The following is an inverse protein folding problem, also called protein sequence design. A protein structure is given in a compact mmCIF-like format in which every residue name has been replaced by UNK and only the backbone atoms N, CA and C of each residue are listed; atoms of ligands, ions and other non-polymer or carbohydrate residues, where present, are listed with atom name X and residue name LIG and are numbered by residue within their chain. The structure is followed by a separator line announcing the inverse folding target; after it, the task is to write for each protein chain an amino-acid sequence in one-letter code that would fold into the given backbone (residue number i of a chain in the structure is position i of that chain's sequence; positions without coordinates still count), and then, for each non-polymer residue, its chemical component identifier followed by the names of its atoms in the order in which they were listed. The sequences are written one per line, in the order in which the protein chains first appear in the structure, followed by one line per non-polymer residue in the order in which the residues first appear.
data_IF_628850761710
#
_entry.id   IF_628850761710
#
_cell.length_a   1.000
_cell.length_b   1.000
_cell.length_c   1.000
_cell.angle_alpha   90.00
_cell.angle_beta   90.00
_cell.angle_gamma   90.00
#
_symmetry.space_group_name_H-M   'P 1'
#
loop_
_entity.id
_entity.type
_entity.pdbx_description
1 polymer ?
#
# COMPACT_ATOMS: atom_id res chain seq x y z
N UNK A 1 -16.33 17.58 -16.24
CA UNK A 1 -17.34 16.64 -16.72
C UNK A 1 -16.12 15.33 -16.91
N UNK A 2 -15.86 14.57 -16.06
CA UNK A 2 -15.11 13.72 -16.40
C UNK A 2 -15.55 12.46 -17.37
N UNK A 3 -14.74 12.05 -18.01
CA UNK A 3 -14.79 11.19 -19.46
C UNK A 3 -14.27 9.62 -18.68
N UNK A 4 -14.65 8.76 -18.98
CA UNK A 4 -13.59 7.48 -18.34
C UNK A 4 -14.14 6.39 -19.63
N UNK A 5 -12.90 6.23 -19.78
CA UNK A 5 -13.00 5.22 -20.87
C UNK A 5 -12.86 3.66 -20.52
N UNK A 6 -12.44 2.68 -20.90
CA UNK A 6 -12.36 1.45 -20.76
C UNK A 6 -10.66 0.65 -21.51
N UNK A 7 -9.94 0.36 -20.69
CA UNK A 7 -8.38 -0.05 -21.17
C UNK A 7 -8.84 -1.44 -20.60
N UNK A 8 -9.67 -2.48 -21.83
CA UNK A 8 -9.65 -4.09 -21.50
C UNK A 8 -8.35 -4.64 -21.18
N UNK A 9 -7.42 -4.32 -22.14
CA UNK A 9 -6.29 -4.94 -21.98
C UNK A 9 -5.47 -5.19 -20.69
N UNK A 10 -5.02 -3.50 -20.27
CA UNK A 10 -4.61 -3.76 -18.51
C UNK A 10 -6.11 -4.10 -17.91
N UNK A 11 -7.29 -4.14 -17.93
CA UNK A 11 -8.40 -4.28 -16.86
C UNK A 11 -8.77 -2.63 -16.38
N UNK A 12 -8.26 -2.13 -16.91
CA UNK A 12 -8.59 -0.43 -16.34
C UNK A 12 -9.67 0.26 -16.61
N UNK A 13 -10.24 1.39 -15.38
CA UNK A 13 -11.20 2.47 -16.21
C UNK A 13 -9.68 3.42 -15.92
N UNK A 14 -10.22 4.13 -17.54
CA UNK A 14 -9.25 5.30 -17.25
C UNK A 14 -10.00 6.78 -17.52
N UNK A 15 -9.57 7.63 -16.43
CA UNK A 15 -10.99 8.49 -16.33
C UNK A 15 -9.87 9.67 -16.75
N UNK A 16 -10.68 10.31 -17.31
CA UNK A 16 -10.08 11.93 -17.89
C UNK A 16 -10.68 13.44 -17.12
N UNK A 17 -9.73 14.16 -16.46
CA UNK A 17 -10.06 15.45 -15.79
C UNK A 17 -8.93 16.23 -16.05
N UNK A 18 -9.56 17.40 -16.29
CA UNK A 18 -8.84 19.05 -16.24
C UNK A 18 -7.37 18.66 -16.63
N UNK A 19 -6.59 17.76 -17.30
CA UNK A 19 -5.06 17.91 -17.72
C UNK A 19 -4.77 16.60 -17.38
N UNK A 20 -5.24 15.63 -16.88
CA UNK A 20 -4.66 14.51 -16.98
C UNK A 20 -4.88 13.18 -16.68
N UNK A 21 -4.75 11.75 -16.02
CA UNK A 21 -5.71 10.44 -16.42
C UNK A 21 -5.46 9.91 -15.24
N UNK A 22 -6.62 9.62 -14.27
CA UNK A 22 -6.45 8.46 -13.24
C UNK A 22 -6.79 6.77 -13.49
N UNK A 23 -6.24 6.05 -12.99
CA UNK A 23 -6.76 4.66 -13.41
C UNK A 23 -7.14 4.09 -11.92
N UNK A 24 -8.27 3.13 -12.95
CA UNK A 24 -8.95 2.30 -11.27
C UNK A 24 -9.14 1.01 -12.14
N UNK A 25 -8.42 0.02 -11.30
CA UNK A 25 -8.07 -1.49 -11.84
C UNK A 25 -10.02 -2.58 -11.81
N UNK A 26 -10.25 -2.83 -12.14
CA UNK A 26 -12.07 -3.52 -12.77
C UNK A 26 -11.95 -4.43 -11.32
N UNK A 27 -10.44 -5.23 -10.93
CA UNK A 27 -11.09 -6.06 -9.86
C UNK A 27 -11.39 -5.17 -8.27
N UNK A 28 -10.27 -3.80 -8.33
CA UNK A 28 -10.56 -3.22 -7.19
C UNK A 28 -11.84 -2.01 -7.20
N UNK A 29 -12.33 -1.67 -8.20
CA UNK A 29 -13.41 -1.58 -7.95
C UNK A 29 -14.76 -2.45 -7.87
N UNK A 30 -14.86 -3.40 -8.54
CA UNK A 30 -15.62 -5.01 -7.78
C UNK A 30 -15.78 -4.91 -6.07
N UNK A 31 -13.92 -4.86 -5.91
CA UNK A 31 -13.78 -5.38 -4.30
C UNK A 31 -14.45 -4.47 -3.55
N UNK A 32 -14.20 -3.19 -3.91
CA UNK A 32 -14.81 -1.82 -3.05
C UNK A 32 -16.07 -2.16 -2.91
N UNK A 33 -16.80 -2.04 -4.25
CA UNK A 33 -18.32 -2.30 -4.46
C UNK A 33 -19.12 -3.02 -3.55
N UNK A 34 -18.28 -4.05 -3.70
CA UNK A 34 -18.84 -5.16 -2.98
C UNK A 34 -18.63 -5.31 -1.39
N UNK A 35 -17.54 -4.88 -0.89
CA UNK A 35 -17.29 -4.81 0.68
C UNK A 35 -18.11 -3.86 1.30
N UNK A 36 -18.38 -2.37 0.34
CA UNK A 36 -19.23 -1.00 1.01
C UNK A 36 -20.90 -2.09 0.90
N UNK A 37 -21.08 -2.83 -0.32
CA UNK A 37 -22.07 -3.55 -0.37
C UNK A 37 -22.67 -4.31 1.07
N UNK A 38 -21.86 -4.87 1.21
CA UNK A 38 -21.87 -6.02 2.56
C UNK A 38 -22.24 -5.00 3.76
N UNK A 39 -21.26 -4.42 3.84
CA UNK A 39 -21.00 -3.36 4.80
C UNK A 39 -22.39 -2.29 5.70
N UNK A 40 -22.65 -1.99 4.06
CA UNK A 40 -24.16 -1.01 4.56
C UNK A 40 -25.40 -1.83 4.27
N UNK A 41 -25.48 -2.83 4.07
CA UNK A 41 -26.42 -4.15 3.86
C UNK A 41 -27.58 -3.82 2.59
N UNK A 42 -26.61 -3.62 1.99
CA UNK A 42 -27.45 -2.58 0.31
C UNK A 42 -26.89 -3.68 -0.46
N UNK A 43 -27.66 -4.82 -0.91
CA UNK A 43 -27.11 -5.73 -2.35
C UNK A 43 -26.87 -5.33 -3.65
N UNK A 44 -27.76 -4.10 -3.29
CA UNK A 44 -27.95 -3.26 -5.22
C UNK A 44 -26.87 -2.35 -5.40
N UNK A 45 -25.51 -2.83 -4.33
CA UNK A 45 -24.56 -1.75 -5.07
C UNK A 45 -23.52 -2.65 -5.02
N UNK A 46 -23.57 -4.19 -4.91
CA UNK A 46 -22.79 -5.18 -5.16
C UNK A 46 -22.60 -5.56 -7.13
N UNK A 47 -21.24 -5.87 -7.25
CA UNK A 47 -20.60 -5.95 -8.58
C UNK A 47 -21.93 -7.30 -8.88
N UNK A 48 -22.79 -7.33 -10.23
CA UNK A 48 -22.93 -8.54 -10.96
C UNK A 48 -21.75 -8.88 -11.93
N UNK A 49 -22.44 -10.10 -12.46
CA UNK A 49 -21.69 -10.62 -13.78
C UNK A 49 -21.84 -9.63 -14.67
N UNK A 50 -23.09 -8.49 -15.45
CA UNK A 50 -23.07 -8.02 -16.23
C UNK A 50 -22.63 -6.34 -15.96
N UNK A 51 -21.94 -6.30 -14.78
CA UNK A 51 -20.81 -5.26 -14.58
C UNK A 51 -19.54 -5.47 -14.65
N UNK A 52 -19.04 -6.50 -14.93
CA UNK A 52 -17.43 -7.11 -15.23
C UNK A 52 -17.17 -6.32 -16.26
N UNK A 53 -16.29 -5.47 -16.15
CA UNK A 53 -15.31 -5.00 -17.19
C UNK A 53 -16.00 -4.00 -18.04
N UNK A 54 -16.97 -2.99 -17.28
CA UNK A 54 -18.02 -2.19 -18.05
C UNK A 54 -18.09 -0.89 -17.42
N UNK A 55 -18.77 0.11 -18.04
CA UNK A 55 -18.69 1.29 -17.60
C UNK A 55 -19.58 1.32 -16.49
N UNK A 56 -20.66 0.15 -16.68
CA UNK A 56 -21.87 0.00 -15.91
C UNK A 56 -21.02 -0.32 -14.77
N UNK A 57 -20.20 -0.93 -14.22
CA UNK A 57 -19.21 -1.24 -13.09
C UNK A 57 -18.81 -0.44 -12.79
N UNK A 58 -18.15 0.36 -13.45
CA UNK A 58 -17.85 2.21 -12.60
C UNK A 58 -18.40 2.50 -12.28
N UNK A 59 -20.10 3.04 -13.01
CA UNK A 59 -21.13 3.84 -11.95
C UNK A 59 -21.30 3.18 -10.89
N UNK A 60 -21.43 1.44 -10.86
CA UNK A 60 -21.61 0.91 -9.52
C UNK A 60 -20.68 1.12 -8.21
N UNK A 61 -19.23 0.85 -8.68
CA UNK A 61 -18.43 1.82 -7.78
C UNK A 61 -18.69 3.04 -6.99
N UNK A 62 -19.28 4.03 -8.27
CA UNK A 62 -18.91 5.61 -8.12
C UNK A 62 -20.56 5.63 -6.93
N UNK A 63 -21.81 4.68 -7.19
CA UNK A 63 -23.08 4.71 -6.56
C UNK A 63 -22.42 4.29 -5.16
N UNK A 64 -21.92 2.83 -4.63
CA UNK A 64 -21.20 2.52 -3.74
C UNK A 64 -20.33 3.38 -2.72
N UNK A 65 -19.81 4.02 -3.15
CA UNK A 65 -18.73 4.94 -2.67
C UNK A 65 -19.47 6.19 -2.15
N UNK A 66 -20.31 6.70 -3.14
CA UNK A 66 -21.17 8.10 -2.79
C UNK A 66 -22.30 7.15 -1.73
N UNK A 67 -22.84 6.29 -1.33
CA UNK A 67 -23.27 5.67 -1.01
C UNK A 67 -22.67 5.26 1.01
N UNK A 68 -21.23 4.60 0.86
CA UNK A 68 -20.33 5.10 2.41
C UNK A 68 -20.51 6.75 2.85
N UNK A 69 -20.15 7.28 1.88
CA UNK A 69 -19.86 8.54 1.97
C UNK A 69 -21.38 9.15 2.82
N UNK A 70 -22.51 8.79 2.24
CA UNK A 70 -23.83 9.11 2.86
C UNK A 70 -24.05 8.57 4.21
N UNK A 71 -23.27 7.53 4.32
CA UNK A 71 -23.68 6.65 6.34
C UNK A 71 -23.05 7.20 7.01
N UNK A 72 -23.68 6.08 7.94
CA UNK A 72 -22.76 6.64 9.23
C UNK A 72 -21.58 6.19 9.61
N UNK A 73 -21.13 5.37 8.62
CA UNK A 73 -19.96 4.67 8.34
C UNK A 73 -18.71 5.63 7.93
N UNK A 74 -19.21 6.54 6.87
CA UNK A 74 -18.15 7.51 6.42
C UNK A 74 -17.22 8.21 7.55
N UNK A 75 -17.69 8.19 9.16
CA UNK A 75 -16.84 8.16 10.02
C UNK A 75 -15.36 7.71 10.46
N UNK A 76 -15.67 6.32 10.31
CA UNK A 76 -14.91 5.07 10.02
C UNK A 76 -13.69 5.24 9.19
N UNK A 77 -12.63 4.56 9.66
CA UNK A 77 -11.53 4.21 8.53
C UNK A 77 -11.66 2.95 7.52
N UNK A 78 -11.57 3.29 6.43
CA UNK A 78 -11.99 2.73 5.11
C UNK A 78 -10.89 1.84 5.27
N UNK A 79 -10.75 0.42 4.72
CA UNK A 79 -9.45 -0.19 4.56
C UNK A 79 -10.10 -0.82 3.30
N UNK A 80 -8.98 -1.42 2.33
CA UNK A 80 -9.23 -2.08 1.35
C UNK A 80 -9.70 -3.61 1.56
N UNK A 81 -10.08 -4.16 0.40
CA UNK A 81 -10.29 -5.16 0.26
C UNK A 81 -9.71 -6.22 0.60
N UNK A 82 -9.88 -6.80 1.00
CA UNK A 82 -8.99 -8.19 1.62
C UNK A 82 -7.87 -8.18 2.86
N UNK A 83 -8.31 -6.37 2.95
CA UNK A 83 -7.18 -6.13 4.46
C UNK A 83 -7.36 -7.14 5.59
N UNK A 84 -6.55 -8.26 5.88
CA UNK A 84 -5.95 -8.44 7.60
C UNK A 84 -6.62 -8.33 8.52
N UNK A 85 -7.46 -9.17 8.78
CA UNK A 85 -7.95 -8.17 10.81
C UNK A 85 -7.03 -7.46 11.82
N UNK A 86 -6.13 -8.16 11.96
CA UNK A 86 -4.74 -7.80 12.39
C UNK A 86 -4.15 -6.59 11.89
N UNK A 87 -4.29 -6.65 10.59
CA UNK A 87 -3.61 -4.88 9.88
C UNK A 87 -4.27 -3.76 10.44
N UNK A 88 -5.72 -3.98 10.38
CA UNK A 88 -7.02 -3.03 10.60
C UNK A 88 -6.53 -2.86 12.94
N UNK A 89 -6.78 -3.81 12.93
CA UNK A 89 -6.50 -3.63 14.42
C UNK A 89 -4.91 -2.59 14.81
N UNK A 90 -3.74 -3.12 14.09
CA UNK A 90 -2.38 -2.31 14.45
C UNK A 90 -2.39 -0.80 13.95
N UNK A 91 -3.40 -0.94 12.99
CA UNK A 91 -2.80 0.87 12.08
C UNK A 91 -3.86 1.40 12.99
N UNK A 92 -4.92 1.06 13.05
CA UNK A 92 -5.73 2.18 14.27
C UNK A 92 -5.12 2.12 15.13
N UNK A 93 -4.25 1.31 16.02
CA UNK A 93 -3.74 1.49 17.22
C UNK A 93 -2.40 2.15 17.16
N UNK A 94 -1.83 2.64 16.00
CA UNK A 94 -0.80 3.11 15.28
C UNK A 94 -1.37 4.73 15.36
N UNK A 95 -2.46 4.49 15.02
CA UNK A 95 -3.45 6.25 13.98
C UNK A 95 -2.99 6.96 15.90
N UNK A 96 -4.11 6.02 16.69
CA UNK A 96 -4.28 6.69 18.11
C UNK A 96 -3.14 6.71 19.00
N UNK A 97 -2.45 6.05 18.40
CA UNK A 97 -0.99 6.55 19.67
C UNK A 97 0.28 7.71 18.84
N UNK A 98 -0.28 7.56 18.10
CA UNK A 98 0.85 8.48 17.15
C UNK A 98 1.75 8.18 17.04
N UNK A 99 2.48 6.43 16.63
CA UNK A 99 3.54 6.19 16.79
C UNK A 99 3.62 6.15 15.59
N UNK A 100 5.20 6.14 15.60
CA UNK A 100 5.80 6.21 13.83
C UNK A 100 5.90 4.72 13.70
N UNK A 101 5.72 4.12 12.41
CA UNK A 101 5.50 2.70 12.56
C UNK A 101 6.52 2.87 10.74
N UNK A 102 6.83 1.46 10.54
CA UNK A 102 7.64 1.05 8.99
C UNK A 102 6.33 0.25 8.92
N UNK A 103 6.47 0.10 7.17
CA UNK A 103 5.63 -0.81 6.55
C UNK A 103 6.62 -1.32 5.77
N UNK A 104 6.66 -2.79 5.67
CA UNK A 104 6.95 -3.57 4.58
C UNK A 104 5.71 -3.96 3.65
N UNK A 105 5.58 -3.30 2.28
CA UNK A 105 4.89 -3.96 1.63
C UNK A 105 5.39 -5.16 0.35
N UNK A 106 4.16 -5.97 0.59
CA UNK A 106 4.55 -6.82 -0.83
C UNK A 106 2.90 -8.16 -1.32
N UNK A 107 3.23 -8.78 -2.08
CA UNK A 107 2.36 -9.72 -2.43
C UNK A 107 2.01 -10.85 -1.22
N UNK A 108 0.47 -10.56 -0.52
CA UNK A 108 0.63 -11.37 0.64
C UNK A 108 0.01 -12.62 0.04
N UNK A 109 0.10 -13.01 -0.77
CA UNK A 109 -0.17 -14.39 -1.49
C UNK A 109 0.90 -14.98 -1.23
N UNK A 110 1.85 -14.44 -1.94
CA UNK A 110 3.42 -15.33 -1.84
C UNK A 110 4.54 -15.09 -0.63
N UNK A 111 3.98 -13.88 -0.24
CA UNK A 111 4.79 -13.27 1.10
C UNK A 111 6.30 -12.87 0.88
N UNK A 112 6.31 -12.34 -0.91
CA UNK A 112 7.25 -11.38 -1.30
C UNK A 112 7.46 -9.79 -1.21
N UNK A 113 8.34 -9.52 -0.42
CA UNK A 113 8.40 -8.22 -0.64
C UNK A 113 8.34 -7.66 -1.63
N UNK A 114 8.42 -6.22 -2.03
CA UNK A 114 8.41 -5.53 -2.98
C UNK A 114 9.65 -4.47 -2.79
N UNK A 115 10.15 -4.36 -1.81
CA UNK A 115 11.39 -3.87 -1.78
C UNK A 115 11.49 -2.44 -1.78
N UNK A 116 9.95 -1.87 -1.43
CA UNK A 116 9.68 -0.04 -1.39
C UNK A 116 11.30 0.50 -0.41
N UNK A 117 11.51 1.50 -1.20
CA UNK A 117 12.25 2.73 0.02
C UNK A 117 11.67 4.22 0.67
N UNK A 118 11.05 4.51 0.14
CA UNK A 118 9.99 5.81 0.01
C UNK A 118 8.35 5.20 0.00
N UNK A 119 8.08 6.30 1.03
CA UNK A 119 6.24 6.08 1.42
C UNK A 119 6.42 4.65 2.20
N UNK A 120 7.61 4.10 3.03
CA UNK A 120 7.44 3.07 3.86
C UNK A 120 8.04 3.45 5.84
N UNK A 121 8.02 4.89 5.82
CA UNK A 121 7.96 5.31 7.46
C UNK A 121 7.60 6.43 7.50
N UNK A 122 6.56 6.31 8.74
CA UNK A 122 5.62 7.30 8.95
C UNK A 122 5.03 7.33 9.73
N UNK A 123 4.41 8.30 10.66
CA UNK A 123 3.09 7.99 11.54
C UNK A 123 1.56 7.76 10.71
N UNK A 124 1.02 6.70 11.53
CA UNK A 124 -0.49 6.58 10.78
C UNK A 124 -2.17 7.91 10.85
N UNK A 125 -1.65 8.26 9.45
CA UNK A 125 -2.84 9.15 9.47
C UNK A 125 -4.22 8.70 9.00
N UNK A 126 -5.33 9.69 8.83
CA UNK A 126 -6.13 9.11 8.24
C UNK A 126 -6.90 10.23 7.21
N UNK A 127 -7.45 9.87 5.85
CA UNK A 127 -7.74 11.03 4.93
C UNK A 127 -9.31 11.35 5.50
N UNK A 128 -9.46 12.41 5.01
CA UNK A 128 -10.43 13.37 5.06
C UNK A 128 -12.04 13.03 4.02
N UNK A 129 -11.74 11.95 2.84
CA UNK A 129 -12.68 11.90 1.76
C UNK A 129 -13.39 11.58 2.31
N UNK A 130 -14.58 10.61 1.38
CA UNK A 130 -15.84 9.73 1.60
C UNK A 130 -15.16 8.33 2.05
N UNK A 131 -14.39 7.88 1.32
CA UNK A 131 -13.84 6.58 2.16
C UNK A 131 -12.41 7.20 3.09
N UNK A 132 -12.23 6.98 3.73
CA UNK A 132 -11.23 7.20 4.49
C UNK A 132 -10.35 6.71 5.33
N UNK A 133 -9.44 6.34 4.17
CA UNK A 133 -8.36 5.27 3.96
C UNK A 133 -7.52 5.87 5.04
N UNK A 134 -6.61 4.93 5.58
CA UNK A 134 -5.41 4.99 6.52
C UNK A 134 -3.91 5.53 5.71
N UNK A 135 -3.91 6.88 6.21
CA UNK A 135 -2.44 7.69 5.34
C UNK A 135 -1.20 6.85 6.27
N UNK A 136 0.02 6.88 5.22
CA UNK A 136 1.12 6.87 5.89
C UNK A 136 1.98 8.66 5.88
N UNK A 137 1.72 8.99 6.83
CA UNK A 137 2.32 10.73 6.87
C UNK A 137 4.26 10.56 7.24
N UNK A 138 4.60 11.29 6.57
CA UNK A 138 6.77 11.20 7.03
C UNK A 138 6.44 12.82 8.11
N UNK A 139 7.63 12.48 8.71
CA UNK A 139 8.18 13.30 9.67
C UNK A 139 8.18 14.94 9.24
N UNK A 140 7.51 15.50 9.39
CA UNK A 140 7.57 17.20 8.92
C UNK A 140 6.12 17.08 7.95
N UNK A 141 5.56 16.42 8.00
CA UNK A 141 4.34 16.85 6.57
C UNK A 141 3.09 16.74 7.40
N UNK A 142 2.29 16.99 6.79
CA UNK A 142 0.56 17.03 7.33
C UNK A 142 -0.17 16.02 6.38
N UNK A 143 0.28 15.21 5.33
CA UNK A 143 -0.47 14.88 4.40
C UNK A 143 0.27 13.79 4.05
N UNK A 144 0.17 12.64 3.36
CA UNK A 144 0.87 11.79 2.98
C UNK A 144 0.00 10.15 1.98
N UNK A 145 0.90 9.22 1.37
CA UNK A 145 0.02 8.70 0.33
C UNK A 145 -1.01 7.58 1.56
N UNK A 146 -1.65 6.93 0.64
CA UNK A 146 -2.95 6.24 1.02
C UNK A 146 -1.90 4.63 1.28
N UNK A 147 -2.28 4.35 2.30
CA UNK A 147 -1.52 3.07 2.57
C UNK A 147 -2.06 1.51 1.91
N UNK A 148 -1.51 1.19 1.16
CA UNK A 148 -2.00 -0.57 0.41
C UNK A 148 -1.92 -1.57 1.45
N UNK A 149 -3.26 -1.15 2.14
CA UNK A 149 -3.71 -2.55 3.40
C UNK A 149 -4.22 -3.14 3.23
N UNK A 150 -4.51 -4.19 2.08
CA UNK A 150 -3.84 -5.09 1.35
C UNK A 150 -2.63 -6.07 1.21
N UNK A 151 -1.60 -5.05 1.15
CA UNK A 151 -0.87 -5.76 0.75
C UNK A 151 0.27 -5.34 1.71
N UNK A 152 0.14 -5.16 3.07
CA UNK A 152 1.54 -5.22 4.11
C UNK A 152 1.43 -6.50 4.81
N UNK A 153 2.78 -6.47 4.42
CA UNK A 153 3.45 -8.05 5.20
C UNK A 153 3.99 -7.73 6.80
N UNK A 154 4.39 -6.70 6.76
CA UNK A 154 5.00 -6.22 8.11
C UNK A 154 4.83 -4.86 8.47
N UNK A 155 4.32 -4.90 9.69
CA UNK A 155 4.36 -3.00 10.39
C UNK A 155 5.40 -3.60 11.82
N UNK A 156 6.02 -2.91 11.58
CA UNK A 156 7.07 -2.03 12.40
C UNK A 156 7.14 -0.92 13.61
N UNK A 157 7.29 -1.27 14.68
CA UNK A 157 7.46 0.15 15.60
C UNK A 157 8.54 0.66 15.21
N UNK A 158 8.81 1.69 15.04
CA UNK A 158 10.09 2.45 14.52
C UNK A 158 11.33 2.58 15.24
N UNK A 159 10.28 2.76 16.64
CA UNK A 159 11.12 3.36 17.92
C UNK A 159 12.14 1.74 18.26
N UNK A 160 11.25 0.92 18.67
CA UNK A 160 11.51 -0.45 19.27
C UNK A 160 12.26 -1.34 18.38
N UNK A 161 11.74 -1.29 16.93
CA UNK A 161 12.06 -2.29 16.01
C UNK A 161 11.65 -3.80 16.21
N UNK A 162 10.61 -3.59 17.11
CA UNK A 162 9.81 -4.35 17.51
C UNK A 162 8.60 -4.83 16.15
N UNK A 163 8.57 -6.03 15.41
CA UNK A 163 7.15 -6.40 15.11
C UNK A 163 5.77 -6.33 15.57
N UNK A 164 4.90 -5.53 14.85
CA UNK A 164 3.54 -5.38 15.30
C UNK A 164 2.58 -5.98 14.99
N UNK A 165 2.74 -6.79 13.72
CA UNK A 165 2.51 -7.16 12.94
C UNK A 165 2.99 -7.96 12.04
N UNK A 166 3.09 -9.32 11.25
CA UNK A 166 3.78 -10.14 10.58
C UNK A 166 2.18 -10.66 9.86
N UNK A 167 2.21 -11.07 8.86
CA UNK A 167 1.35 -11.90 7.72
C UNK A 167 2.15 -12.96 7.69
N UNK A 168 1.62 -14.12 8.19
CA UNK A 168 1.44 -15.87 8.08
C UNK A 168 2.46 -16.26 6.84
N UNK A 169 2.04 -15.19 5.83
CA UNK A 169 2.96 -15.78 4.20
C UNK A 169 4.25 -15.15 4.39
N UNK A 170 4.62 -14.23 4.87
CA UNK A 170 5.58 -13.02 4.79
C UNK A 170 7.22 -13.93 4.77
N UNK A 171 7.84 -13.38 3.77
CA UNK A 171 8.99 -14.30 3.92
C UNK A 171 10.36 -13.67 3.70
N UNK A 172 11.23 -13.35 5.29
CA UNK A 172 12.20 -12.83 5.33
C UNK A 172 13.33 -13.01 3.82
N UNK A 173 13.76 -11.42 3.46
CA UNK A 173 13.87 -11.77 2.01
C UNK A 173 15.57 -12.21 2.13
N UNK A 174 16.24 -13.01 1.51
CA UNK A 174 17.47 -13.50 1.69
C UNK A 174 18.51 -12.54 0.90
N UNK A 175 18.45 -11.89 1.44
CA UNK A 175 19.79 -10.33 1.10
C UNK A 175 21.11 -10.51 1.44
N UNK A 176 21.83 -10.65 0.26
CA UNK A 176 23.48 -10.43 0.44
C UNK A 176 24.21 -9.26 -0.20
N UNK A 177 24.80 -8.73 0.71
CA UNK A 177 26.43 -8.36 0.07
C UNK A 177 27.26 -8.78 -1.08
N UNK A 178 27.30 -8.05 -2.17
CA UNK A 178 28.18 -8.79 -3.22
C UNK A 178 28.99 -7.97 -3.31
N UNK A 179 30.95 -8.04 -3.74
CA UNK A 179 31.83 -7.38 -4.77
C UNK A 179 30.93 -6.86 -6.18
N UNK A 180 30.75 -5.93 -6.58
CA UNK A 180 30.39 -5.99 -7.71
C UNK A 180 31.22 -6.32 -9.33
N UNK A 181 32.97 -5.92 -8.84
CA UNK A 181 33.66 -5.44 -9.99
C UNK A 181 33.67 -4.16 -10.42
N UNK A 182 33.17 -3.13 -10.74
CA UNK A 182 32.34 -1.93 -10.83
C UNK A 182 33.54 -1.12 -10.06
N UNK A 183 34.28 -0.46 -10.38
CA UNK A 183 35.05 0.59 -9.18
C UNK A 183 34.21 2.19 -9.11
N UNK A 184 33.49 2.01 -9.54
CA UNK A 184 32.51 3.12 -9.26
C UNK A 184 31.31 2.68 -8.55
N UNK A 185 31.19 1.54 -8.26
CA UNK A 185 30.05 0.86 -7.41
C UNK A 185 30.32 -0.28 -6.89
N UNK A 186 31.37 -0.68 -6.08
CA UNK A 186 32.03 -1.69 -5.76
C UNK A 186 31.17 -2.51 -5.12
N UNK A 187 30.14 -2.30 -4.40
CA UNK A 187 29.23 -3.09 -3.63
C UNK A 187 27.85 -2.78 -3.70
N UNK A 188 27.19 -4.21 -4.37
CA UNK A 188 25.63 -4.51 -4.64
C UNK A 188 25.35 -5.23 -3.59
N UNK A 189 23.56 -5.16 -3.62
CA UNK A 189 22.60 -5.76 -2.76
C UNK A 189 21.84 -6.89 -3.73
N UNK A 190 21.80 -8.32 -3.56
CA UNK A 190 21.07 -9.28 -4.26
C UNK A 190 19.95 -9.92 -3.84
N UNK A 191 18.83 -10.38 -4.37
CA UNK A 191 18.28 -11.12 -3.62
C UNK A 191 18.41 -12.22 -4.91
N UNK A 192 18.06 -13.37 -4.03
CA UNK A 192 18.48 -14.44 -5.25
C UNK A 192 19.39 -14.16 -6.12
N UNK A 193 20.17 -13.66 -6.35
CA UNK A 193 21.13 -13.69 -7.66
C UNK A 193 21.00 -12.47 -8.82
N UNK A 194 19.74 -12.08 -8.12
CA UNK A 194 19.32 -10.47 -9.23
C UNK A 194 19.35 -9.58 -7.97
N UNK A 195 20.42 -8.51 -8.87
CA UNK A 195 20.79 -7.61 -8.56
C UNK A 195 19.51 -6.00 -8.22
N UNK A 196 19.54 -5.72 -6.77
CA UNK A 196 18.13 -4.98 -6.33
C UNK A 196 18.81 -3.41 -6.34
N UNK A 197 20.60 -3.46 -5.76
CA UNK A 197 20.76 -1.76 -5.86
C UNK A 197 22.28 -2.09 -5.82
N UNK A 198 23.12 -0.71 -5.85
CA UNK A 198 24.35 -0.78 -6.01
C UNK A 198 24.85 0.40 -5.32
N UNK A 199 26.16 0.52 -5.00
CA UNK A 199 26.75 1.55 -3.84
C UNK A 199 27.87 1.96 -4.09
N UNK A 200 28.75 3.28 -3.70
CA UNK A 200 30.00 3.45 -3.82
C UNK A 200 30.72 2.66 -2.08
N UNK A 201 30.06 3.11 -1.18
CA UNK A 201 30.34 3.13 -0.02
C UNK A 201 29.63 1.70 0.47
N UNK A 202 30.38 1.02 1.07
CA UNK A 202 29.85 -0.40 1.89
C UNK A 202 29.38 -0.25 3.24
N UNK A 203 29.31 0.82 4.05
CA UNK A 203 28.21 1.32 4.84
C UNK A 203 26.89 1.43 4.19
N UNK A 204 26.93 2.12 3.29
CA UNK A 204 25.28 2.39 2.64
C UNK A 204 24.77 1.39 2.15
N UNK A 205 25.57 0.48 1.46
CA UNK A 205 25.21 -0.83 1.37
C UNK A 205 24.84 -1.94 2.00
N UNK A 206 25.17 -1.64 3.31
CA UNK A 206 24.96 -2.23 4.50
C UNK A 206 24.14 -2.12 5.10
N UNK A 207 23.63 -0.34 5.38
CA UNK A 207 22.43 0.03 5.58
C UNK A 207 21.61 -0.02 4.59
N UNK A 208 21.17 -0.09 3.82
CA UNK A 208 20.21 -1.11 2.40
C UNK A 208 20.03 -2.12 3.10
N UNK A 209 20.49 -2.78 2.96
CA UNK A 209 20.92 -4.19 3.16
C UNK A 209 19.70 -4.74 4.54
N UNK A 210 20.34 -3.98 5.50
CA UNK A 210 19.41 -4.18 7.25
C UNK A 210 18.54 -3.66 7.13
N UNK A 211 18.09 -2.01 6.14
CA UNK A 211 17.03 -1.83 6.40
C UNK A 211 16.06 -2.78 5.23
N UNK A 212 16.54 -3.70 4.01
CA UNK A 212 15.34 -4.27 3.75
C UNK A 212 15.29 -5.20 4.18
N UNK A 213 15.38 -5.99 5.44
CA UNK A 213 15.26 -6.84 6.06
C UNK A 213 14.66 -6.71 7.66
N UNK A 214 13.78 -5.20 7.48
CA UNK A 214 13.17 -5.13 8.81
C UNK A 214 13.81 -3.80 9.39
N UNK A 215 15.50 -3.26 9.75
CA UNK A 215 16.23 -3.12 10.81
C UNK A 215 15.44 -1.37 10.66
N UNK A 216 15.07 -0.35 11.73
CA UNK A 216 14.59 0.46 11.80
C UNK A 216 16.47 1.69 11.42
N UNK A 217 16.23 1.91 10.15
CA UNK A 217 17.53 3.13 9.63
C UNK A 217 17.11 3.71 8.76
N UNK A 218 16.99 4.81 9.17
CA UNK A 218 16.72 6.24 8.49
C UNK A 218 17.22 6.12 7.02
N UNK A 219 16.21 5.88 5.90
CA UNK A 219 15.99 5.75 4.98
C UNK A 219 17.35 6.50 3.94
N UNK A 220 17.80 7.81 4.31
CA UNK A 220 18.53 9.26 4.06
C UNK A 220 19.37 8.74 4.13
N UNK A 221 20.11 7.51 4.68
CA UNK A 221 21.64 7.33 5.40
C UNK A 221 21.96 6.31 3.60
N UNK A 222 21.50 5.60 3.22
CA UNK A 222 21.96 4.69 2.30
C UNK A 222 21.44 5.57 0.39
N UNK A 223 20.47 6.76 0.59
CA UNK A 223 20.54 7.46 -0.71
C UNK A 223 21.80 8.26 -0.88
#
# INVERSE_FOLDING_TARGET
MESVTLDREQRLYVIADGGGFSCLGFDNARGHADQIARRLRQPDLAFTDEDADTLAGYRKYQAATRAWGQSALTHDTYFDPGTHPEVIKVLEACRKTRRQARLVYGDTRNGQSWFDEFDVVGRIGRSTGWLKVPLLIEAGEAGGGAILTACLLCIIDWQSGVALYTHPSYQVPDLRLVPTGDDSHPWGVEHQRDELARFRDVGKASAYLAFMRGETIEPRVFR
#
